data_IF_044857813374
#
_entry.id   IF_044857813374
#
_cell.length_a   1.000
_cell.length_b   1.000
_cell.length_c   1.000
_cell.angle_alpha   90.00
_cell.angle_beta   90.00
_cell.angle_gamma   90.00
#
_symmetry.space_group_name_H-M   'P 1'
#
loop_
_entity.id
_entity.type
_entity.pdbx_description
1 polymer ?
#
# COMPACT_ATOMS: atom_id res chain seq x y z
N UNK A 1 13.68 -19.47 -19.50
CA UNK A 1 13.57 -18.31 -20.28
C UNK A 1 12.92 -17.00 -20.04
N UNK A 2 11.04 -17.55 -20.03
CA UNK A 2 10.78 -16.88 -19.02
C UNK A 2 11.34 -15.62 -17.81
N UNK A 3 11.61 -16.68 -16.25
CA UNK A 3 11.84 -16.23 -15.60
C UNK A 3 12.90 -14.88 -15.25
N UNK A 4 13.71 -14.81 -16.97
CA UNK A 4 14.85 -14.08 -16.74
C UNK A 4 14.24 -12.82 -17.40
N UNK A 5 13.05 -13.17 -18.37
CA UNK A 5 12.54 -11.46 -18.62
C UNK A 5 10.91 -10.98 -17.72
N UNK A 6 10.66 -11.66 -16.95
CA UNK A 6 10.21 -10.61 -15.56
C UNK A 6 11.02 -10.21 -14.88
N UNK A 7 11.76 -10.52 -14.77
CA UNK A 7 12.98 -10.13 -14.13
C UNK A 7 12.95 -8.62 -14.25
N UNK A 8 13.47 -8.90 -15.88
CA UNK A 8 13.77 -7.06 -16.78
C UNK A 8 12.33 -6.26 -16.59
N UNK A 9 11.32 -6.68 -17.33
CA UNK A 9 9.90 -6.30 -16.81
C UNK A 9 9.71 -5.37 -15.90
N UNK A 10 10.14 -6.08 -14.93
CA UNK A 10 9.35 -5.53 -13.16
C UNK A 10 10.45 -4.48 -12.83
N UNK A 11 11.47 -4.97 -13.28
CA UNK A 11 12.91 -3.93 -12.66
C UNK A 11 12.73 -2.63 -13.60
N UNK A 12 12.60 -2.69 -14.94
CA UNK A 12 12.88 -1.08 -15.92
C UNK A 12 11.44 -0.66 -15.06
N UNK A 13 10.05 -1.33 -14.73
CA UNK A 13 9.16 -0.28 -14.66
C UNK A 13 9.24 0.31 -13.09
N UNK A 14 9.93 -0.53 -11.87
CA UNK A 14 10.13 0.23 -10.56
C UNK A 14 11.34 0.69 -10.81
N UNK A 15 12.04 0.58 -11.64
CA UNK A 15 13.43 1.42 -11.55
C UNK A 15 13.48 3.45 -12.49
N UNK A 16 12.16 2.97 -13.16
CA UNK A 16 11.78 4.23 -13.83
C UNK A 16 11.30 5.43 -12.76
N UNK A 17 10.16 4.98 -11.77
CA UNK A 17 10.05 5.57 -10.53
C UNK A 17 10.99 6.29 -9.96
N UNK A 18 11.40 5.07 -9.14
CA UNK A 18 12.62 5.79 -8.29
C UNK A 18 13.79 6.86 -9.12
N UNK A 19 14.18 6.11 -10.31
CA UNK A 19 15.21 7.46 -10.83
C UNK A 19 14.29 8.76 -11.06
N UNK A 20 13.37 8.52 -11.15
CA UNK A 20 12.21 9.92 -11.16
C UNK A 20 12.43 10.46 -9.74
N UNK A 21 12.11 9.72 -8.72
CA UNK A 21 11.96 10.69 -8.06
C UNK A 21 13.12 10.98 -7.43
N UNK A 22 14.28 10.43 -7.28
CA UNK A 22 15.84 10.51 -6.85
C UNK A 22 16.41 11.85 -7.90
N UNK A 23 16.15 11.57 -8.98
CA UNK A 23 16.40 13.06 -10.30
C UNK A 23 15.39 14.12 -9.45
N UNK A 24 14.56 14.05 -8.70
CA UNK A 24 14.29 15.17 -8.70
C UNK A 24 14.38 16.13 -7.26
N UNK A 25 15.19 14.57 -6.56
CA UNK A 25 15.52 15.37 -5.16
C UNK A 25 16.85 16.03 -5.86
N UNK A 26 17.69 15.31 -6.60
CA UNK A 26 18.99 15.74 -6.78
C UNK A 26 18.83 17.31 -7.15
N UNK A 27 18.13 17.43 -8.24
CA UNK A 27 17.60 19.34 -8.73
C UNK A 27 17.31 19.53 -7.94
N UNK A 28 16.26 19.67 -7.09
CA UNK A 28 15.91 20.53 -5.87
C UNK A 28 17.08 20.64 -5.00
N UNK A 29 18.47 19.86 -4.22
CA UNK A 29 19.12 19.99 -3.74
C UNK A 29 20.70 20.82 -4.61
N UNK A 30 20.32 20.82 -5.65
CA UNK A 30 21.55 21.45 -6.36
C UNK A 30 20.95 22.88 -6.82
N UNK A 31 19.82 23.18 -6.80
CA UNK A 31 18.77 24.42 -6.96
C UNK A 31 19.30 25.13 -5.28
N UNK A 32 18.82 24.47 -4.50
CA UNK A 32 19.33 25.16 -2.87
C UNK A 32 20.37 25.08 -3.05
N UNK A 33 21.49 24.34 -3.34
CA UNK A 33 23.24 25.05 -2.64
C UNK A 33 23.17 25.79 -3.64
N UNK A 34 22.97 26.12 -5.33
CA UNK A 34 23.02 26.85 -6.26
C UNK A 34 22.31 28.87 -5.17
N UNK A 35 21.18 28.58 -4.91
CA UNK A 35 20.91 29.83 -4.36
C UNK A 35 21.57 30.32 -2.58
N UNK A 36 21.87 29.36 -1.99
CA UNK A 36 22.77 29.75 -1.22
C UNK A 36 23.90 30.31 -1.25
N UNK A 37 24.77 29.56 -2.39
CA UNK A 37 25.74 30.23 -2.64
C UNK A 37 25.97 32.08 -3.21
N UNK A 38 24.95 32.32 -4.47
CA UNK A 38 24.15 33.27 -4.73
C UNK A 38 24.00 34.47 -3.69
N UNK A 39 23.35 34.23 -2.55
CA UNK A 39 22.99 34.67 -1.47
C UNK A 39 24.64 34.81 -0.42
N UNK A 40 25.46 34.29 -0.79
CA UNK A 40 27.03 34.33 -0.42
C UNK A 40 27.98 35.22 -1.19
N UNK A 41 26.98 35.84 -2.36
CA UNK A 41 27.73 36.74 -3.23
C UNK A 41 28.75 36.36 -4.64
N UNK A 42 28.38 34.81 -4.86
CA UNK A 42 29.13 34.07 -5.78
C UNK A 42 28.42 34.84 -6.97
N UNK A 43 29.13 34.82 -8.18
CA UNK A 43 28.25 34.71 -9.82
C UNK A 43 27.40 33.59 -9.88
N UNK A 44 26.74 33.58 -10.76
CA UNK A 44 25.87 32.41 -11.10
C UNK A 44 26.43 31.54 -11.85
N UNK A 45 27.67 31.54 -12.25
CA UNK A 45 27.91 30.32 -13.02
C UNK A 45 29.18 29.89 -12.51
N UNK A 46 29.91 30.14 -11.24
CA UNK A 46 30.66 29.91 -9.88
C UNK A 46 29.20 29.08 -9.15
N UNK A 47 28.74 30.04 -8.96
CA UNK A 47 27.88 29.48 -7.55
C UNK A 47 27.42 27.70 -7.96
N UNK A 48 26.37 27.47 -9.33
CA UNK A 48 26.24 26.51 -9.86
C UNK A 48 27.48 25.69 -9.75
N UNK A 49 28.85 26.08 -10.23
CA UNK A 49 30.26 25.14 -10.13
C UNK A 49 30.52 24.74 -8.86
N UNK A 50 30.09 25.18 -7.89
CA UNK A 50 30.39 25.28 -6.24
C UNK A 50 28.96 24.11 -6.08
N UNK A 51 28.05 24.07 -6.36
CA UNK A 51 26.69 23.08 -6.23
C UNK A 51 26.86 21.82 -6.63
N UNK A 52 27.57 22.09 -7.91
CA UNK A 52 28.17 20.68 -8.73
C UNK A 52 29.17 19.84 -7.76
N UNK A 53 30.21 20.30 -7.17
CA UNK A 53 31.51 20.03 -6.72
C UNK A 53 31.02 19.23 -5.13
N UNK A 54 30.20 20.21 -4.66
CA UNK A 54 29.26 19.52 -3.31
C UNK A 54 28.65 18.36 -3.33
N UNK A 55 27.57 18.30 -4.43
CA UNK A 55 27.14 17.53 -4.56
C UNK A 55 27.51 15.75 -5.15
N UNK A 56 29.03 16.33 -5.73
CA UNK A 56 29.44 14.89 -6.09
C UNK A 56 29.86 14.07 -5.29
N UNK A 57 30.10 14.52 -3.84
CA UNK A 57 30.09 12.98 -3.13
C UNK A 57 28.94 12.52 -2.57
N UNK A 58 27.52 13.09 -2.97
CA UNK A 58 26.18 12.15 -2.58
C UNK A 58 26.09 11.53 -3.60
N UNK A 59 26.28 11.41 -4.91
CA UNK A 59 26.33 10.53 -6.16
C UNK A 59 26.94 9.16 -5.83
N UNK A 60 28.37 9.03 -4.90
CA UNK A 60 28.58 8.37 -4.37
C UNK A 60 27.53 7.02 -3.83
N UNK A 61 27.78 8.14 -3.19
CA UNK A 61 26.65 7.26 -2.03
C UNK A 61 25.09 6.80 -2.67
N UNK A 62 24.74 7.65 -3.61
CA UNK A 62 23.58 7.06 -4.34
C UNK A 62 23.85 5.71 -5.04
N UNK A 63 25.01 5.70 -6.03
CA UNK A 63 25.76 4.27 -6.28
C UNK A 63 25.25 3.06 -5.50
N UNK A 64 25.50 3.05 -4.31
CA UNK A 64 25.55 2.63 -3.42
C UNK A 64 24.10 2.04 -3.02
N UNK A 65 23.02 2.83 -3.08
CA UNK A 65 21.53 2.64 -2.91
C UNK A 65 21.07 2.18 -4.29
N UNK A 66 21.78 2.35 -5.47
CA UNK A 66 21.07 2.27 -7.09
C UNK A 66 20.77 0.57 -7.26
N UNK A 67 21.22 -0.58 -6.41
CA UNK A 67 21.43 -1.79 -6.49
C UNK A 67 20.57 -2.68 -5.06
N UNK A 68 19.93 -1.65 -4.50
CA UNK A 68 18.89 -2.02 -3.60
C UNK A 68 17.18 -2.32 -4.07
N UNK A 69 17.27 -2.02 -4.86
CA UNK A 69 16.00 -2.19 -5.23
C UNK A 69 15.32 -3.31 -5.15
N UNK A 70 13.80 -3.27 -4.64
CA UNK A 70 12.71 -4.19 -4.06
C UNK A 70 12.59 -5.64 -4.95
N UNK A 71 13.51 -5.93 -6.04
CA UNK A 71 14.00 -7.19 -6.51
C UNK A 71 15.36 -8.19 -6.22
N UNK A 72 15.72 -7.03 -5.08
CA UNK A 72 17.08 -7.88 -5.12
C UNK A 72 16.43 -8.13 -3.19
N UNK A 73 15.72 -7.53 -2.73
CA UNK A 73 15.19 -8.90 -1.86
C UNK A 73 13.77 -9.62 -1.77
N UNK A 74 13.23 -9.49 -2.82
CA UNK A 74 12.79 -10.61 -3.31
C UNK A 74 13.31 -11.86 -3.90
N UNK A 75 14.65 -11.64 -4.67
CA UNK A 75 15.50 -12.60 -4.76
C UNK A 75 16.36 -13.21 -3.64
N UNK A 76 16.21 -12.22 -2.87
CA UNK A 76 16.91 -13.08 -0.85
C UNK A 76 16.03 -14.08 -0.84
N UNK A 77 14.68 -13.61 -0.59
CA UNK A 77 13.71 -13.89 0.06
C UNK A 77 13.26 -15.52 -1.19
N UNK A 78 13.01 -15.35 -2.10
CA UNK A 78 13.43 -16.39 -2.61
C UNK A 78 14.54 -17.38 -2.66
N UNK A 79 15.36 -16.89 -2.23
CA UNK A 79 17.23 -17.63 -1.82
C UNK A 79 16.33 -18.35 -0.98
N UNK A 80 15.98 -17.88 0.39
CA UNK A 80 16.08 -18.44 1.56
C UNK A 80 14.67 -19.01 1.77
N UNK A 81 13.39 -19.30 1.12
CA UNK A 81 12.50 -19.59 0.67
C UNK A 81 12.92 -21.12 -0.18
N UNK A 82 13.91 -21.05 -1.01
CA UNK A 82 14.36 -22.56 -1.46
C UNK A 82 15.09 -23.11 -0.53
N UNK A 83 16.29 -22.36 -0.02
CA UNK A 83 16.71 -23.01 0.79
C UNK A 83 16.01 -23.71 2.27
N UNK A 84 14.83 -22.98 2.81
CA UNK A 84 14.28 -23.48 3.90
C UNK A 84 13.22 -24.09 3.53
N UNK A 85 13.14 -24.23 2.34
CA UNK A 85 11.74 -25.77 2.00
C UNK A 85 12.77 -26.97 1.96
N UNK A 86 14.23 -26.65 1.58
CA UNK A 86 14.99 -27.80 1.65
C UNK A 86 14.88 -28.44 3.22
N UNK A 87 15.04 -27.31 3.91
CA UNK A 87 15.13 -27.79 5.51
C UNK A 87 13.93 -28.46 6.08
N UNK A 88 12.60 -27.43 5.52
CA UNK A 88 11.65 -28.23 5.80
C UNK A 88 10.98 -30.00 5.17
N UNK A 89 11.68 -30.13 4.51
CA UNK A 89 12.11 -31.27 3.66
C UNK A 89 12.66 -32.61 4.36
N UNK A 90 13.72 -32.46 5.15
CA UNK A 90 14.62 -32.82 6.47
C UNK A 90 13.78 -33.09 7.79
N UNK A 91 13.03 -32.60 7.68
CA UNK A 91 12.10 -32.67 9.39
C UNK A 91 10.46 -32.85 8.25
N UNK A 92 9.70 -33.87 8.05
CA UNK A 92 8.64 -33.83 7.25
C UNK A 92 7.41 -34.06 8.22
N UNK A 93 7.63 -34.32 9.81
CA UNK A 93 6.01 -34.59 10.25
C UNK A 93 6.05 -33.37 10.45
N UNK A 94 7.12 -32.39 11.07
CA UNK A 94 6.54 -31.16 11.81
C UNK A 94 6.00 -30.23 10.71
N UNK A 95 6.30 -30.26 9.31
CA UNK A 95 5.96 -29.80 8.27
C UNK A 95 5.05 -29.69 7.69
N UNK A 96 4.11 -31.15 8.31
CA UNK A 96 3.02 -31.55 7.70
C UNK A 96 2.05 -31.30 8.72
N UNK A 97 2.19 -31.00 10.09
CA UNK A 97 1.25 -30.64 11.25
C UNK A 97 1.35 -28.84 11.04
N UNK A 98 2.23 -28.31 10.60
CA UNK A 98 2.15 -27.06 10.54
C UNK A 98 1.43 -26.43 9.12
N UNK A 99 1.70 -27.13 8.41
CA UNK A 99 0.85 -26.79 6.78
C UNK A 99 -0.74 -27.20 7.46
N UNK A 100 -1.08 -28.22 7.90
CA UNK A 100 -2.69 -28.98 8.31
C UNK A 100 -2.68 -27.58 9.02
N UNK A 101 -2.26 -27.08 10.00
CA UNK A 101 -2.70 -26.45 11.06
C UNK A 101 -2.97 -25.09 10.56
N UNK A 102 -2.33 -24.39 9.90
CA UNK A 102 -2.55 -23.19 8.58
C UNK A 102 -3.10 -23.43 7.78
N UNK A 103 -3.57 -24.48 7.21
CA UNK A 103 -4.26 -24.64 6.29
C UNK A 103 -6.18 -24.39 6.79
N UNK A 104 -6.32 -25.00 7.83
CA UNK A 104 -7.11 -24.98 8.41
C UNK A 104 -7.79 -23.86 9.45
N UNK A 105 -7.14 -23.13 9.50
CA UNK A 105 -6.60 -21.65 10.32
C UNK A 105 -7.07 -20.86 9.48
N UNK A 106 -6.56 -20.52 8.00
CA UNK A 106 -6.99 -19.81 6.84
C UNK A 106 -8.19 -20.06 6.17
N UNK A 107 -8.53 -21.60 6.36
CA UNK A 107 -9.76 -21.95 5.43
C UNK A 107 -10.86 -22.05 6.19
N UNK A 108 -10.78 -21.82 7.88
CA UNK A 108 -11.58 -21.48 8.68
C UNK A 108 -11.92 -20.18 8.78
N UNK A 109 -10.81 -19.21 8.87
CA UNK A 109 -11.43 -17.89 8.52
C UNK A 109 -11.89 -17.81 7.47
N UNK A 110 -11.36 -17.79 6.10
CA UNK A 110 -12.09 -17.38 4.89
C UNK A 110 -13.63 -17.83 4.61
N UNK A 111 -13.55 -19.30 5.19
CA UNK A 111 -15.23 -20.24 5.41
C UNK A 111 -16.40 -19.43 6.21
N UNK A 112 -15.65 -19.04 7.55
CA UNK A 112 -16.52 -18.07 8.55
C UNK A 112 -16.77 -16.75 7.40
N UNK A 113 -16.06 -15.79 7.00
CA UNK A 113 -15.74 -14.86 6.04
C UNK A 113 -16.92 -14.71 4.81
N UNK A 114 -16.82 -16.08 4.03
CA UNK A 114 -17.65 -16.30 2.97
C UNK A 114 -19.32 -16.70 3.17
N UNK A 115 -19.34 -17.31 4.39
CA UNK A 115 -20.48 -18.08 4.64
C UNK A 115 -21.26 -16.47 5.14
N UNK A 116 -20.54 -15.39 6.02
CA UNK A 116 -21.29 -14.48 6.29
C UNK A 116 -21.68 -13.62 5.19
N UNK A 117 -20.14 -13.10 4.62
CA UNK A 117 -20.62 -12.62 3.20
C UNK A 117 -21.86 -12.97 2.62
N UNK A 118 -21.72 -14.03 2.45
CA UNK A 118 -23.01 -15.04 1.26
C UNK A 118 -24.73 -15.06 1.51
N UNK A 119 -24.58 -15.20 3.40
CA UNK A 119 -25.57 -14.94 3.69
C UNK A 119 -25.97 -13.61 4.16
N UNK A 120 -25.24 -12.65 4.55
CA UNK A 120 -25.00 -11.19 5.15
C UNK A 120 -24.98 -9.87 4.03
N UNK A 121 -24.29 -10.51 3.21
CA UNK A 121 -23.78 -9.58 2.56
C UNK A 121 -23.57 -9.23 0.88
N UNK A 122 -24.14 -10.94 0.77
CA UNK A 122 -24.88 -11.50 -0.79
C UNK A 122 -26.00 -10.51 -0.83
N UNK A 123 -25.96 -9.16 -1.48
CA UNK A 123 -27.31 -8.24 -1.96
C UNK A 123 -28.55 -9.86 -1.67
N UNK A 124 -29.50 -9.90 -1.01
CA UNK A 124 -30.70 -10.28 -0.97
C UNK A 124 -31.15 -9.94 -2.11
N UNK A 125 -31.97 -10.63 -3.36
CA UNK A 125 -32.43 -10.12 -4.82
C UNK A 125 -33.64 -9.02 -3.70
N UNK A 126 -33.36 -8.56 -3.57
CA UNK A 126 -34.86 -7.25 -3.19
C UNK A 126 -35.21 -7.17 -4.51
N UNK A 127 -36.20 -7.56 -5.52
CA UNK A 127 -36.52 -6.88 -6.25
C UNK A 127 -37.54 -5.47 -5.58
N UNK A 128 -37.40 -4.24 -6.12
CA UNK A 128 -37.49 -3.35 -5.82
C UNK A 128 -36.79 -2.67 -4.44
N UNK A 129 -35.47 -2.50 -4.43
CA UNK A 129 -34.43 -2.08 -2.95
C UNK A 129 -35.12 -0.24 -3.40
N UNK A 130 -35.76 0.43 -4.05
CA UNK A 130 -36.23 1.67 -4.02
C UNK A 130 -37.84 1.80 -3.42
N UNK A 131 -38.06 0.83 -2.77
CA UNK A 131 -39.45 0.67 -2.08
C UNK A 131 -39.08 0.04 -0.45
N UNK A 132 -38.05 -0.10 -0.14
CA UNK A 132 -37.44 -0.09 1.68
C UNK A 132 -37.90 1.19 1.90
N UNK A 133 -39.40 1.24 3.04
CA UNK A 133 -39.81 1.89 3.44
C UNK A 133 -39.88 1.28 5.28
N UNK A 134 -38.91 2.21 6.01
CA UNK A 134 -39.36 1.82 7.60
C UNK A 134 -39.79 1.46 8.21
N UNK A 135 -40.48 0.82 8.52
CA UNK A 135 -42.12 1.27 9.70
C UNK A 135 -41.95 1.06 11.02
N UNK A 136 -41.76 2.57 11.63
CA UNK A 136 -41.70 2.57 12.93
C UNK A 136 -43.52 2.45 13.87
N UNK A 137 -43.13 1.31 14.82
CA UNK A 137 -44.40 1.37 15.25
C UNK A 137 -44.57 2.64 16.11
N UNK A 138 -45.45 3.40 16.00
CA UNK A 138 -46.19 4.37 16.80
C UNK A 138 -46.58 3.39 18.04
N UNK A 139 -46.80 3.46 19.28
CA UNK A 139 -46.86 2.91 20.41
C UNK A 139 -48.39 3.93 20.73
N UNK A 140 -49.53 3.32 20.57
CA UNK A 140 -50.18 4.18 20.77
C UNK A 140 -50.63 4.53 22.32
N UNK A 141 -49.97 3.64 23.44
CA UNK A 141 -49.65 4.16 24.80
C UNK A 141 -48.67 5.35 25.20
N UNK A 142 -47.61 6.28 24.61
CA UNK A 142 -47.44 7.10 24.42
C UNK A 142 -48.12 8.49 24.69
N UNK A 143 -48.61 8.32 25.96
CA UNK A 143 -49.56 9.42 26.55
C UNK A 143 -48.87 10.75 25.52
N UNK A 144 -49.71 11.30 25.55
CA UNK A 144 -49.21 13.03 25.27
C UNK A 144 -48.06 13.29 26.13
N UNK A 145 -47.27 13.59 26.27
CA UNK A 145 -46.13 14.39 27.14
C UNK A 145 -45.81 15.56 26.11
N UNK A 146 -46.34 16.14 25.43
CA UNK A 146 -46.18 17.64 24.95
C UNK A 146 -44.88 17.29 24.05
N UNK A 147 -43.97 16.17 23.88
CA UNK A 147 -43.27 16.22 23.09
C UNK A 147 -43.03 15.99 21.43
N UNK A 148 -43.14 16.80 20.71
CA UNK A 148 -43.16 16.98 19.56
C UNK A 148 -42.32 15.53 18.91
N UNK A 149 -42.91 15.02 18.18
CA UNK A 149 -41.83 13.81 17.13
C UNK A 149 -40.60 14.60 16.76
N UNK A 150 -39.52 13.94 17.09
CA UNK A 150 -38.18 14.87 16.43
C UNK A 150 -38.21 13.97 15.72
N UNK A 151 -38.72 14.28 14.29
CA UNK A 151 -38.10 13.85 12.65
C UNK A 151 -37.19 14.29 12.95
N UNK A 152 -36.28 13.99 12.81
CA UNK A 152 -34.45 14.37 12.26
C UNK A 152 -34.59 14.25 10.49
N UNK A 153 -35.46 14.86 10.28
CA UNK A 153 -35.61 15.46 8.55
C UNK A 153 -33.95 15.29 8.08
N UNK A 154 -33.13 14.51 7.42
CA UNK A 154 -31.71 15.30 7.02
C UNK A 154 -32.52 16.66 6.13
N UNK A 155 -31.39 18.25 6.56
CA UNK A 155 -31.98 19.16 5.76
C UNK A 155 -31.74 19.16 4.56
N UNK A 156 -32.20 19.75 3.73
CA UNK A 156 -31.65 20.37 2.21
C UNK A 156 -31.40 19.34 0.99
N UNK A 157 -32.39 18.74 0.35
CA UNK A 157 -32.25 18.95 -1.46
C UNK A 157 -32.74 19.73 -2.17
N UNK A 158 -32.15 20.59 -2.24
CA UNK A 158 -33.12 22.12 -2.97
C UNK A 158 -33.04 21.17 -4.96
#
# INVERSE_FOLDING_TARGET
MWQRMLKRALALFQRDRFEREMNAEMQFHLECATEENLKRGMTQDEARRAARLSFGGVEQVKEQYRDVSRWRWLESFWRDVKFGTHSLRRAPGFTLVAVLTLALGIGATTTIFSVVYAVLLRPLPYPNAERIVAVGSLNPQAKDDGAKPSFNAPADFR
#
